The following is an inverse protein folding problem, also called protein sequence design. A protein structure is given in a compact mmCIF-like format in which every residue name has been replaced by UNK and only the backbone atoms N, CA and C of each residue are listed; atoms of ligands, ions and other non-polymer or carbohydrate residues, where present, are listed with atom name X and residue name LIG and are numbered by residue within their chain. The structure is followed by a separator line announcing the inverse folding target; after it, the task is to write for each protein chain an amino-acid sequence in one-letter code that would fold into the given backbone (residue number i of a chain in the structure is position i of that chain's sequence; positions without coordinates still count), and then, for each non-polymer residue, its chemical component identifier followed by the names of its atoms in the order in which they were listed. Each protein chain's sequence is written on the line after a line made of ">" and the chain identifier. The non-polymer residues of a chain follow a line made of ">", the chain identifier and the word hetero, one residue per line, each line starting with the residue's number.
data_IF_906877088768
#
_entry.id   IF_906877088768
#
_cell.length_a   1.000
_cell.length_b   1.000
_cell.length_c   1.000
_cell.angle_alpha   90.00
_cell.angle_beta   90.00
_cell.angle_gamma   90.00
#
_symmetry.space_group_name_H-M   'P 1'
#
loop_
_entity.id
_entity.type
_entity.pdbx_description
1 polymer ?
#
# COMPACT_ATOMS: atom_id res chain seq x y z
N UNK A 1 1.10 15.07 -9.41
CA UNK A 1 0.79 13.92 -9.05
C UNK A 1 0.07 14.03 -7.71
N UNK A 2 -1.04 14.19 -7.40
CA UNK A 2 -1.63 14.85 -6.14
C UNK A 2 -1.64 13.19 -5.77
N UNK A 3 -1.87 13.58 -4.08
CA UNK A 3 -1.43 12.60 -3.08
C UNK A 3 -3.08 12.07 -3.15
N UNK A 4 -4.32 12.50 -3.56
CA UNK A 4 -5.38 11.54 -3.72
C UNK A 4 -5.32 10.84 -4.56
N UNK A 5 -4.68 10.87 -5.98
CA UNK A 5 -3.70 9.56 -6.93
C UNK A 5 -3.45 9.02 -6.31
N UNK A 6 -2.38 9.24 -5.33
CA UNK A 6 -1.27 7.76 -4.59
C UNK A 6 -2.22 6.85 -3.85
N UNK A 7 -3.01 7.21 -3.24
CA UNK A 7 -3.93 6.91 -2.32
C UNK A 7 -5.51 6.26 -2.55
N UNK A 8 -5.68 6.36 -3.53
CA UNK A 8 -5.81 5.10 -5.05
C UNK A 8 -5.33 4.13 -5.40
N UNK A 9 -3.99 4.68 -6.15
CA UNK A 9 -3.64 3.77 -6.36
C UNK A 9 -3.34 2.64 -5.37
N UNK A 10 -2.81 3.10 -4.34
CA UNK A 10 -2.51 2.12 -3.64
C UNK A 10 -3.58 0.95 -2.76
N UNK A 11 -4.72 1.34 -2.89
CA UNK A 11 -6.01 0.89 -2.32
C UNK A 11 -6.90 -0.18 -3.42
N UNK A 12 -6.31 0.25 -5.17
CA UNK A 12 -6.74 -0.16 -5.91
C UNK A 12 -5.42 -2.25 -5.93
N UNK A 13 -3.87 -1.09 -5.75
CA UNK A 13 -3.25 -2.31 -5.79
C UNK A 13 -3.51 -3.68 -4.40
N UNK A 14 -4.03 -2.67 -3.18
CA UNK A 14 -4.30 -3.51 -1.58
C UNK A 14 -5.20 -4.47 -1.90
N UNK A 15 -6.56 -4.36 -2.55
CA UNK A 15 -7.30 -4.86 -2.91
C UNK A 15 -7.30 -5.88 -4.22
N UNK A 16 -6.69 -5.86 -4.97
CA UNK A 16 -6.29 -6.33 -6.22
C UNK A 16 -7.39 -6.19 -7.13
N UNK A 17 -7.20 -4.64 -7.44
CA UNK A 17 -8.44 -3.92 -8.41
C UNK A 17 -9.64 -3.99 -8.22
N UNK A 18 -10.32 -4.13 -7.13
CA UNK A 18 -11.75 -4.12 -6.85
C UNK A 18 -12.53 -3.55 -7.80
N UNK A 19 -13.90 -3.89 -8.38
CA UNK A 19 -14.84 -3.72 -9.00
C UNK A 19 -15.12 -2.26 -8.31
N UNK A 20 -16.07 -1.75 -9.17
CA UNK A 20 -16.64 -0.43 -8.24
C UNK A 20 -17.75 -0.99 -7.61
N UNK A 21 -18.49 -1.83 -7.82
CA UNK A 21 -19.36 -2.45 -6.47
C UNK A 21 -18.67 -2.67 -5.17
N UNK A 22 -17.74 -3.79 -5.52
CA UNK A 22 -16.21 -4.23 -4.07
C UNK A 22 -15.92 -2.72 -3.50
N UNK A 23 -15.65 -2.16 -3.87
CA UNK A 23 -15.12 -0.46 -3.47
C UNK A 23 -16.30 0.20 -2.92
N UNK A 24 -17.75 0.17 -3.58
CA UNK A 24 -18.60 0.75 -3.06
C UNK A 24 -18.95 0.01 -1.21
N UNK A 25 -18.65 -1.68 -1.77
CA UNK A 25 -19.25 -2.19 -0.19
C UNK A 25 -18.20 -1.60 0.94
N UNK A 26 -16.92 -1.98 0.24
CA UNK A 26 -15.63 -1.90 1.16
C UNK A 26 -15.49 -0.17 1.94
N UNK A 27 -15.91 0.41 1.39
CA UNK A 27 -15.85 1.89 1.46
C UNK A 27 -16.96 2.40 1.79
N UNK A 28 -18.51 1.99 1.51
CA UNK A 28 -19.51 2.80 1.68
C UNK A 28 -19.60 4.21 0.73
N UNK A 29 -18.79 4.18 0.14
CA UNK A 29 -19.14 5.28 -1.19
C UNK A 29 -19.73 4.92 -1.88
N UNK A 30 -20.63 5.59 -2.62
CA UNK A 30 -21.92 5.03 -3.68
C UNK A 30 -20.92 4.86 -5.26
N UNK A 31 -21.60 3.66 -5.40
CA UNK A 31 -20.69 2.91 -6.56
C UNK A 31 -20.42 4.22 -7.83
N UNK A 32 -21.43 4.93 -8.13
CA UNK A 32 -21.10 5.70 -9.09
C UNK A 32 -20.36 6.90 -8.51
N UNK A 33 -19.58 7.27 -7.02
CA UNK A 33 -18.75 8.29 -6.87
C UNK A 33 -17.57 7.31 -6.97
N UNK A 34 -16.93 6.11 -6.92
CA UNK A 34 -16.17 5.24 -6.46
C UNK A 34 -15.66 5.16 -8.42
N UNK A 35 -16.60 4.89 -9.03
CA UNK A 35 -16.23 5.25 -10.62
C UNK A 35 -15.85 6.84 -10.73
N UNK A 36 -16.32 7.82 -10.43
CA UNK A 36 -15.81 9.29 -10.53
C UNK A 36 -14.51 9.42 -9.96
N UNK A 37 -14.08 9.09 -9.11
CA UNK A 37 -12.51 9.05 -8.29
C UNK A 37 -11.92 8.38 -9.00
N UNK A 38 -12.06 7.20 -9.37
CA UNK A 38 -11.10 6.51 -10.18
C UNK A 38 -10.81 7.07 -11.39
N UNK A 39 -11.92 7.83 -12.57
CA UNK A 39 -12.07 8.60 -13.37
C UNK A 39 -11.01 10.06 -13.01
N UNK A 40 -10.44 10.58 -11.91
CA UNK A 40 -9.75 12.08 -11.45
C UNK A 40 -10.48 12.88 -11.35
N UNK A 41 -12.09 12.64 -10.85
CA UNK A 41 -12.36 13.52 -9.58
C UNK A 41 -12.34 13.93 -8.75
N UNK A 42 -12.09 15.02 -8.11
CA UNK A 42 -11.71 15.70 -6.84
C UNK A 42 -12.12 14.74 -5.59
N UNK A 43 -11.49 14.15 -4.43
CA UNK A 43 -11.72 13.43 -3.56
C UNK A 43 -12.16 14.43 -2.66
N UNK A 44 -12.79 14.17 -1.60
CA UNK A 44 -13.30 15.09 -0.63
C UNK A 44 -12.74 14.75 0.80
N UNK A 45 -11.98 15.42 1.63
CA UNK A 45 -11.72 14.91 2.95
C UNK A 45 -12.00 13.18 3.58
N UNK A 46 -13.34 13.54 3.63
CA UNK A 46 -14.02 12.23 4.74
C UNK A 46 -13.60 10.90 3.32
N UNK A 47 -13.66 10.93 1.98
CA UNK A 47 -13.12 9.77 1.04
C UNK A 47 -12.12 9.55 1.26
N UNK A 48 -11.17 10.49 1.59
CA UNK A 48 -9.45 10.00 1.66
C UNK A 48 -9.46 9.57 2.91
N UNK A 49 -10.11 9.90 4.31
CA UNK A 49 -9.84 9.76 5.22
C UNK A 49 -10.20 7.73 5.18
N UNK A 50 -11.38 7.45 4.69
CA UNK A 50 -12.00 6.11 4.52
C UNK A 50 -10.58 5.12 3.76
N UNK A 51 -10.46 5.55 2.24
CA UNK A 51 -9.23 4.69 1.94
C UNK A 51 -8.16 4.49 2.98
N UNK A 52 -7.34 6.20 3.44
CA UNK A 52 -6.48 5.84 4.74
C UNK A 52 -6.45 4.70 5.10
N UNK A 53 -7.62 5.13 6.00
CA UNK A 53 -8.12 3.81 7.21
C UNK A 53 -7.78 2.38 6.54
N UNK A 54 -8.66 2.33 5.59
CA UNK A 54 -8.38 0.78 5.50
C UNK A 54 -7.67 -0.26 4.59
N UNK A 55 -6.44 1.18 3.99
CA UNK A 55 -5.08 1.09 3.54
C UNK A 55 -4.57 0.51 4.92
N UNK A 56 -4.39 1.25 5.79
CA UNK A 56 -3.83 1.32 7.61
C UNK A 56 -4.07 -0.30 7.76
N UNK A 57 -5.28 -0.81 7.71
CA UNK A 57 -5.68 -1.53 8.59
C UNK A 57 -5.53 -3.10 7.86
N UNK A 58 -5.52 -3.09 6.32
CA UNK A 58 -4.82 -3.96 5.54
C UNK A 58 -3.02 -4.37 5.47
N UNK A 59 -2.53 -3.27 5.57
CA UNK A 59 -1.14 -3.05 5.42
C UNK A 59 -0.88 -3.65 7.01
N UNK A 60 -0.54 -5.00 7.02
CA UNK A 60 -0.26 -5.47 8.10
C UNK A 60 1.23 -4.47 9.11
N UNK A 61 1.40 -3.93 8.27
CA UNK A 61 2.08 -2.79 9.22
C UNK A 61 2.32 -2.11 9.90
N UNK A 62 1.03 -2.63 10.98
CA UNK A 62 0.90 -1.54 12.14
C UNK A 62 2.04 -2.33 13.15
N UNK A 63 1.60 -4.25 12.72
CA UNK A 63 2.32 -4.65 13.51
C UNK A 63 3.80 -4.76 13.80
N UNK A 64 4.39 -4.49 12.35
CA UNK A 64 5.92 -4.34 11.85
C UNK A 64 6.83 -3.06 12.53
N UNK A 65 5.47 -2.34 12.03
CA UNK A 65 5.89 -0.53 12.72
C UNK A 65 6.16 -0.89 13.84
N UNK A 66 5.09 -1.25 14.52
CA UNK A 66 5.21 -1.34 16.38
C UNK A 66 6.36 -1.98 16.87
N UNK A 67 6.80 -3.38 15.71
CA UNK A 67 7.64 -4.10 16.21
C UNK A 67 8.87 -3.48 15.60
N UNK A 68 9.13 -2.69 14.77
CA UNK A 68 10.27 -2.20 14.45
C UNK A 68 10.69 -0.87 15.73
N UNK A 69 9.71 -0.13 16.57
CA UNK A 69 9.96 1.19 17.09
C UNK A 69 10.57 0.00 17.93
N UNK A 70 9.98 -1.04 18.73
CA UNK A 70 10.34 -1.92 20.03
C UNK A 70 11.77 -2.19 19.81
N UNK A 71 12.11 -2.58 18.70
CA UNK A 71 13.59 -3.07 17.98
C UNK A 71 14.55 -1.80 18.49
N UNK A 72 14.68 -0.53 17.79
CA UNK A 72 15.11 0.68 18.10
C UNK A 72 14.86 1.03 19.70
N UNK A 73 14.14 0.51 20.42
CA UNK A 73 14.63 1.12 21.98
C UNK A 73 14.80 -0.19 22.45
N UNK A 74 15.06 -1.55 22.28
CA UNK A 74 15.53 -2.93 23.10
C UNK A 74 17.06 -3.55 22.37
N UNK A 75 17.26 -3.06 20.86
CA UNK A 75 18.22 -4.06 20.62
C UNK A 75 19.47 -3.57 20.71
N UNK A 76 20.53 -3.28 20.47
CA UNK A 76 21.74 -3.33 20.61
C UNK A 76 22.21 -2.91 18.64
N UNK A 77 23.36 -1.78 18.54
CA UNK A 77 23.36 -1.21 17.59
C UNK A 77 23.24 -2.64 16.05
N UNK A 78 24.32 -4.01 16.80
CA UNK A 78 24.68 -5.12 15.75
C UNK A 78 23.46 -5.89 15.38
N UNK A 79 22.45 -5.83 16.15
CA UNK A 79 21.16 -6.94 16.12
C UNK A 79 20.04 -5.68 15.30
N UNK A 80 20.10 -4.32 15.39
CA UNK A 80 19.39 -3.77 14.44
C UNK A 80 20.10 -3.42 13.33
N UNK A 81 21.64 -3.66 12.96
CA UNK A 81 22.21 -3.76 11.63
C UNK A 81 21.76 -4.92 10.76
N UNK A 82 21.66 -5.84 11.75
CA UNK A 82 21.37 -7.14 11.07
C UNK A 82 19.65 -7.49 10.43
N UNK A 83 19.17 -6.89 11.46
CA UNK A 83 17.65 -6.23 10.59
C UNK A 83 17.31 -5.70 9.57
N UNK A 84 18.30 -4.59 9.48
CA UNK A 84 18.16 -3.66 8.34
C UNK A 84 18.78 -4.24 7.14
N UNK A 85 19.85 -4.85 7.17
CA UNK A 85 20.17 -5.72 6.37
C UNK A 85 19.67 -6.98 5.43
N UNK A 86 18.99 -7.40 6.35
CA UNK A 86 17.42 -8.35 6.00
C UNK A 86 16.20 -7.60 5.38
N UNK A 87 15.75 -6.57 6.06
CA UNK A 87 15.02 -5.55 5.18
C UNK A 87 15.28 -5.15 3.68
N UNK A 88 16.51 -4.56 3.64
CA UNK A 88 17.57 -4.51 2.35
C UNK A 88 17.43 -5.51 1.00
N UNK A 89 17.88 -6.63 1.75
CA UNK A 89 18.19 -8.01 1.05
C UNK A 89 16.62 -8.17 0.12
N UNK A 90 15.21 -8.35 1.26
CA UNK A 90 14.26 -8.37 0.90
C UNK A 90 13.82 -7.63 -0.19
N UNK A 91 13.68 -6.28 -0.13
CA UNK A 91 13.68 -5.15 -1.08
C UNK A 91 14.40 -5.73 -1.96
N UNK A 92 15.67 -5.76 -2.73
CA UNK A 92 16.80 -6.42 -3.45
C UNK A 92 16.14 -7.50 -4.51
N UNK A 93 15.76 -8.12 -3.86
CA UNK A 93 14.70 -9.23 -4.05
C UNK A 93 13.40 -9.29 -5.01
N UNK A 94 12.44 -8.31 -4.38
CA UNK A 94 11.49 -8.07 -4.83
C UNK A 94 12.10 -7.23 -6.40
N UNK A 95 12.79 -6.10 -6.35
CA UNK A 95 12.76 -5.02 -7.58
C UNK A 95 13.64 -6.20 -8.68
N UNK A 96 14.53 -7.45 -8.44
CA UNK A 96 14.56 -8.30 -9.41
C UNK A 96 13.22 -8.85 -10.04
N UNK A 97 13.10 -9.63 -9.16
CA UNK A 97 11.57 -10.58 -9.40
C UNK A 97 10.78 -9.21 -10.60
N UNK A 98 10.52 -7.74 -10.39
CA UNK A 98 9.91 -6.96 -10.79
C UNK A 98 10.57 -6.32 -12.19
N UNK A 99 11.38 -7.18 -12.53
CA UNK A 99 12.14 -6.78 -13.94
C UNK A 99 12.09 -7.79 -14.36
N UNK A 100 12.27 -9.13 -13.99
CA UNK A 100 12.35 -10.39 -15.25
C UNK A 100 10.88 -10.30 -15.67
N UNK A 101 9.86 -9.87 -15.12
CA UNK A 101 8.77 -9.72 -16.01
C UNK A 101 8.39 -8.96 -16.90
N UNK A 102 9.66 -7.84 -17.06
CA UNK A 102 9.25 -7.37 -18.28
C UNK A 102 10.37 -7.68 -19.16
N UNK A 103 11.39 -8.95 -19.20
CA UNK A 103 11.69 -9.37 -20.16
C UNK A 103 10.97 -10.31 -20.95
N UNK A 104 10.07 -11.03 -20.13
CA UNK A 104 9.21 -12.53 -21.04
C UNK A 104 8.53 -12.05 -21.88
N UNK A 105 7.63 -10.37 -21.69
CA UNK A 105 6.43 -9.62 -22.43
C UNK A 105 7.37 -9.03 -23.53
N UNK A 106 8.52 -9.21 -24.05
CA UNK A 106 9.39 -8.78 -25.04
C UNK A 106 9.52 -9.71 -25.91
N UNK A 107 9.66 -11.12 -25.54
CA UNK A 107 10.38 -12.33 -26.34
C UNK A 107 9.02 -13.12 -27.04
#
# INVERSE_FOLDING_TARGET
>A
MSEQKKILDQFMSLYNRPTYEEMSSVTGIQVTRCFRLVNGAEMKLKEYLIFKKLISDKVASESLITLAESCLVSLNETALKEIADLCERKLFFKHLSTESHLIEKQA
#
